data_IF_402995953128
#
_entry.id   IF_402995953128
#
_cell.length_a   1.000
_cell.length_b   1.000
_cell.length_c   1.000
_cell.angle_alpha   90.00
_cell.angle_beta   90.00
_cell.angle_gamma   90.00
#
_symmetry.space_group_name_H-M   'P 1'
#
loop_
_entity.id
_entity.type
_entity.pdbx_description
1 polymer ?
#
# COMPACT_ATOMS: atom_id res chain seq x y z
N UNK A 1 -5.96 0.62 27.74
CA UNK A 1 -5.27 0.86 26.27
C UNK A 1 -6.29 0.13 25.54
N UNK A 2 -6.86 0.71 24.42
CA UNK A 2 -7.92 0.17 23.87
C UNK A 2 -6.86 -0.92 22.85
N UNK A 3 -7.75 -2.07 22.70
CA UNK A 3 -7.52 -2.76 21.54
C UNK A 3 -8.04 -2.04 20.58
N UNK A 4 -7.51 -2.15 19.22
CA UNK A 4 -8.04 -1.82 17.51
C UNK A 4 -9.09 -2.91 17.69
N UNK A 5 -10.00 -2.21 17.69
CA UNK A 5 -11.35 -3.44 16.74
C UNK A 5 -11.04 -3.09 15.27
N UNK A 6 -9.74 -4.47 15.11
CA UNK A 6 -9.71 -4.72 13.67
C UNK A 6 -9.96 -5.58 12.89
N UNK A 7 -11.66 -5.96 13.08
CA UNK A 7 -12.29 -6.83 13.44
C UNK A 7 -13.65 -6.85 12.39
N UNK A 8 -14.18 -5.79 11.74
CA UNK A 8 -14.87 -5.86 10.26
C UNK A 8 -15.20 -4.76 9.97
N UNK A 9 -14.67 -3.48 10.14
CA UNK A 9 -14.77 -2.19 9.77
C UNK A 9 -13.46 -2.25 8.75
N UNK A 10 -12.53 -2.86 9.42
CA UNK A 10 -11.41 -2.50 8.48
C UNK A 10 -10.86 -3.91 7.23
N UNK A 11 -11.74 -4.60 7.38
CA UNK A 11 -11.53 -5.80 6.11
C UNK A 11 -12.78 -5.31 5.22
N UNK A 12 -14.34 -5.12 5.81
CA UNK A 12 -14.91 -4.28 4.78
C UNK A 12 -14.37 -2.74 4.07
N UNK A 13 -13.44 -2.00 4.49
CA UNK A 13 -13.16 -0.91 4.42
C UNK A 13 -11.79 -1.39 2.79
N UNK A 14 -10.81 -2.43 3.39
CA UNK A 14 -10.38 -3.10 2.75
C UNK A 14 -11.03 -3.81 1.37
N UNK A 15 -11.80 -4.47 1.22
CA UNK A 15 -12.66 -5.06 -0.15
C UNK A 15 -13.32 -4.04 -1.02
N UNK A 16 -13.49 -2.62 -0.35
CA UNK A 16 -13.63 -1.75 -0.52
C UNK A 16 -12.57 -0.53 -1.68
N UNK A 17 -11.57 -1.25 -0.91
CA UNK A 17 -10.08 -0.25 -1.66
C UNK A 17 -9.35 -1.03 -2.77
N UNK A 18 -9.85 -2.49 -2.97
CA UNK A 18 -9.35 -3.42 -3.81
C UNK A 18 -10.35 -3.21 -4.21
N UNK A 19 -11.78 -3.10 -4.84
CA UNK A 19 -12.85 -2.18 -5.78
C UNK A 19 -12.46 -1.30 -6.62
N UNK A 20 -12.14 -0.20 -5.94
CA UNK A 20 -12.02 1.28 -6.61
C UNK A 20 -10.61 0.78 -7.09
N UNK A 21 -9.24 0.22 -6.47
CA UNK A 21 -8.29 -0.13 -7.27
C UNK A 21 -8.20 -1.17 -8.34
N UNK A 22 -8.90 -2.04 -8.46
CA UNK A 22 -9.02 -3.24 -9.24
C UNK A 22 -9.41 -2.25 -10.89
N UNK A 23 -10.36 -1.13 -11.07
CA UNK A 23 -10.56 -0.45 -12.10
C UNK A 23 -9.15 -0.28 -13.00
N UNK A 24 -9.38 -1.12 -14.11
CA UNK A 24 -7.74 -1.42 -15.19
C UNK A 24 -8.18 0.33 -16.09
N UNK A 25 -6.62 0.43 -16.54
CA UNK A 25 -6.68 1.43 -17.24
C UNK A 25 -6.61 1.12 -18.44
N UNK A 26 -6.76 1.57 -19.33
CA UNK A 26 -6.81 1.48 -20.85
C UNK A 26 -5.67 0.65 -21.34
N UNK A 27 -4.45 1.44 -20.94
CA UNK A 27 -2.99 0.84 -20.64
C UNK A 27 -2.86 -0.97 -20.06
N UNK A 28 -3.14 -0.83 -19.06
CA UNK A 28 -3.56 -2.25 -18.08
C UNK A 28 -4.28 -3.31 -19.13
N UNK A 29 -5.56 -2.60 -19.30
CA UNK A 29 -6.25 -3.54 -20.69
C UNK A 29 -5.43 -4.30 -21.75
N UNK A 30 -4.51 -3.07 -22.21
CA UNK A 30 -3.70 -3.44 -22.96
C UNK A 30 -2.66 -4.06 -23.00
N UNK A 31 -2.08 -4.28 -21.69
CA UNK A 31 -0.85 -5.06 -20.86
C UNK A 31 -1.35 -6.73 -20.68
N UNK A 32 -2.74 -6.61 -20.49
CA UNK A 32 -3.29 -7.99 -20.46
C UNK A 32 -3.25 -8.16 -18.63
N UNK A 33 -3.88 -7.07 -17.80
CA UNK A 33 -3.67 -7.66 -16.25
C UNK A 33 -4.55 -8.50 -15.82
N UNK A 34 -4.63 -10.20 -15.64
CA UNK A 34 -5.00 -11.09 -15.81
C UNK A 34 -5.91 -10.98 -14.59
N UNK A 35 -5.43 -10.94 -12.96
CA UNK A 35 -6.01 -10.89 -12.38
C UNK A 35 -6.62 -9.28 -11.57
N UNK A 36 -6.86 -8.03 -11.69
CA UNK A 36 -7.10 -6.90 -11.51
C UNK A 36 -7.14 -6.91 -9.87
N UNK A 37 -8.33 -7.57 -9.33
CA UNK A 37 -8.08 -7.62 -7.45
C UNK A 37 -7.50 -8.62 -6.89
N UNK A 38 -6.72 -9.25 -7.30
CA UNK A 38 -5.72 -9.63 -6.67
C UNK A 38 -4.23 -8.85 -6.58
N UNK A 39 -4.07 -7.96 -7.75
CA UNK A 39 -2.75 -7.44 -8.19
C UNK A 39 -3.35 -5.85 -6.98
N UNK A 40 -4.42 -5.66 -6.86
CA UNK A 40 -4.80 -4.37 -5.93
C UNK A 40 -4.55 -4.82 -4.52
N UNK A 41 -5.27 -6.22 -4.39
CA UNK A 41 -5.23 -6.48 -3.44
C UNK A 41 -3.48 -7.01 -2.37
N UNK A 42 -2.57 -7.19 -3.19
CA UNK A 42 -1.18 -7.36 -3.33
C UNK A 42 -0.48 -6.29 -2.89
N UNK A 43 -1.08 -5.21 -3.49
CA UNK A 43 -0.33 -3.43 -3.78
C UNK A 43 -0.93 -2.61 -2.47
N UNK A 44 -2.14 -2.64 -2.05
CA UNK A 44 -2.56 -2.47 -0.94
C UNK A 44 -2.02 -2.79 0.46
N UNK A 45 -2.07 -4.53 0.57
CA UNK A 45 -0.78 -4.94 1.58
C UNK A 45 0.14 -4.23 1.96
N UNK A 46 0.93 -4.35 1.05
CA UNK A 46 2.51 -3.82 0.95
C UNK A 46 2.25 -2.20 1.07
N UNK A 47 2.02 -1.38 0.22
CA UNK A 47 1.45 -0.10 1.32
C UNK A 47 0.58 -0.14 2.91
N UNK A 48 0.06 -0.45 3.43
CA UNK A 48 -0.44 -0.67 4.61
C UNK A 48 0.86 -1.08 5.63
N UNK A 49 1.79 -2.42 4.95
CA UNK A 49 3.37 -2.53 5.65
C UNK A 49 3.90 -1.43 5.79
N UNK A 50 4.06 -0.46 4.33
CA UNK A 50 4.94 0.44 4.86
C UNK A 50 4.31 2.04 5.68
N UNK A 51 3.43 1.81 5.57
CA UNK A 51 2.43 3.14 6.50
C UNK A 51 2.48 2.61 7.87
N UNK A 52 2.30 1.13 8.57
CA UNK A 52 2.58 0.85 9.88
C UNK A 52 4.42 1.22 10.14
N UNK A 53 5.28 0.81 8.51
CA UNK A 53 6.51 0.89 9.10
C UNK A 53 7.41 2.18 8.21
N UNK A 54 6.91 3.33 8.61
CA UNK A 54 7.37 4.72 7.85
C UNK A 54 8.97 4.60 7.54
N UNK A 55 9.44 4.04 8.86
CA UNK A 55 11.14 4.34 9.06
C UNK A 55 11.78 3.07 8.56
N UNK A 56 10.89 2.24 7.60
CA UNK A 56 11.91 1.53 6.89
C UNK A 56 11.81 2.34 5.19
N UNK A 57 11.21 2.82 4.75
CA UNK A 57 11.33 3.72 3.32
C UNK A 57 12.13 4.04 3.70
N UNK A 58 12.15 5.18 4.32
CA UNK A 58 13.57 6.50 4.57
C UNK A 58 14.92 5.77 4.51
N UNK A 59 14.93 4.45 5.57
CA UNK A 59 16.52 4.07 5.61
C UNK A 59 16.98 3.76 4.39
N UNK A 60 15.79 2.69 3.58
CA UNK A 60 16.38 2.21 1.90
C UNK A 60 16.58 3.12 1.05
N UNK A 61 15.96 4.52 1.06
CA UNK A 61 15.96 5.53 0.00
C UNK A 61 16.91 6.34 -0.12
N UNK A 62 17.40 6.12 -1.31
CA UNK A 62 19.05 7.13 -1.68
C UNK A 62 18.86 8.84 -1.83
N UNK A 63 17.26 8.92 -1.78
CA UNK A 63 16.77 10.03 -1.61
C UNK A 63 16.74 10.90 -0.39
N UNK A 64 16.90 9.96 0.90
CA UNK A 64 16.93 10.19 2.28
C UNK A 64 17.90 11.30 2.77
N UNK A 65 18.22 12.84 2.93
CA UNK A 65 18.99 13.98 3.23
C UNK A 65 19.77 13.30 4.21
N UNK A 66 21.36 13.29 4.04
CA UNK A 66 21.91 12.83 5.06
C UNK A 66 22.29 13.69 5.89
N UNK A 67 21.51 13.69 7.43
CA UNK A 67 21.20 14.51 8.09
C UNK A 67 22.57 14.44 9.67
N UNK A 68 23.69 14.29 9.03
CA UNK A 68 24.80 13.60 9.58
C UNK A 68 25.44 14.74 8.96
N UNK A 69 25.20 15.85 8.08
CA UNK A 69 26.28 16.81 7.55
C UNK A 69 25.99 18.79 7.91
N UNK A 70 26.05 18.37 9.33
CA UNK A 70 26.33 19.64 10.10
C UNK A 70 26.41 20.09 11.45
N UNK A 71 27.76 20.23 11.25
CA UNK A 71 28.88 20.16 12.79
C UNK A 71 28.86 21.74 13.01
#
# INVERSE_FOLDING_TARGET
>A
MSEPTHDLTQDDDRDARVEERALLLPEEIAAGSDDPEAQAAAILADSDLREEQPGRTQQDSPQSPDLSADD
#
